data_IF_565827037831
#
_entry.id   IF_565827037831
#
_cell.length_a   1.000
_cell.length_b   1.000
_cell.length_c   1.000
_cell.angle_alpha   90.00
_cell.angle_beta   90.00
_cell.angle_gamma   90.00
#
_symmetry.space_group_name_H-M   'P 1'
#
loop_
_entity.id
_entity.type
_entity.pdbx_description
1 polymer ?
#
# COMPACT_ATOMS: atom_id res chain seq x y z
N UNK A 1 44.70 -8.74 -0.81
CA UNK A 1 43.83 -8.51 0.07
C UNK A 1 42.80 -7.31 -0.67
N UNK A 2 43.13 -6.19 -1.33
CA UNK A 2 41.91 -5.46 -2.30
C UNK A 2 40.91 -6.41 -3.12
N UNK A 3 41.10 -7.18 -3.98
CA UNK A 3 40.07 -8.50 -4.63
C UNK A 3 39.74 -8.79 -3.05
N UNK A 4 39.98 -9.06 -2.34
CA UNK A 4 38.59 -9.87 -1.31
C UNK A 4 37.94 -8.84 -0.91
N UNK A 5 38.57 -7.29 -0.56
CA UNK A 5 37.70 -6.43 0.03
C UNK A 5 36.31 -6.15 -1.12
N UNK A 6 37.03 -5.78 -2.45
CA UNK A 6 36.09 -5.67 -3.52
C UNK A 6 35.22 -6.84 -3.53
N UNK A 7 35.67 -8.00 -3.13
CA UNK A 7 34.29 -8.84 -3.46
C UNK A 7 33.40 -8.58 -2.25
N UNK A 8 33.81 -8.21 -1.34
CA UNK A 8 32.86 -8.52 0.17
C UNK A 8 32.21 -7.25 0.13
N UNK A 9 32.50 -6.32 -0.30
CA UNK A 9 31.67 -5.02 -0.67
C UNK A 9 30.29 -5.11 -1.76
N UNK A 10 31.02 -5.93 -2.69
CA UNK A 10 29.73 -6.23 -3.99
C UNK A 10 28.90 -7.66 -3.37
N UNK A 11 28.94 -8.11 -2.01
CA UNK A 11 27.95 -8.97 -1.89
C UNK A 11 27.74 -8.14 -0.86
N UNK A 12 28.05 -7.43 -0.09
CA UNK A 12 27.30 -6.58 0.81
C UNK A 12 25.85 -6.02 0.07
N UNK A 13 26.31 -5.43 -1.10
CA UNK A 13 25.91 -4.48 -1.59
C UNK A 13 24.04 -5.34 -2.87
N UNK A 14 24.65 -6.52 -2.44
CA UNK A 14 23.98 -7.88 -3.42
C UNK A 14 22.40 -8.32 -2.41
N UNK A 15 23.39 -8.34 -1.04
CA UNK A 15 22.63 -8.80 0.21
C UNK A 15 21.65 -7.29 0.43
N UNK A 16 21.97 -6.49 0.56
CA UNK A 16 21.33 -4.98 0.77
C UNK A 16 20.13 -5.01 0.28
N UNK A 17 20.52 -4.74 -1.15
CA UNK A 17 19.26 -4.74 -2.27
C UNK A 17 18.17 -6.15 -2.60
N UNK A 18 19.01 -7.33 -2.05
CA UNK A 18 17.87 -8.31 -1.86
C UNK A 18 16.96 -8.19 -0.74
N UNK A 19 17.22 -7.73 0.16
CA UNK A 19 16.32 -7.62 0.95
C UNK A 19 15.21 -6.52 1.19
N UNK A 20 15.51 -5.59 0.37
CA UNK A 20 14.73 -4.57 -0.17
C UNK A 20 13.87 -5.58 -0.96
N UNK A 21 13.85 -5.98 -1.99
CA UNK A 21 12.90 -6.77 -2.95
C UNK A 21 12.29 -7.88 -1.78
N UNK A 22 12.64 -8.47 -1.05
CA UNK A 22 12.22 -9.54 0.16
C UNK A 22 10.68 -8.95 0.32
N UNK A 23 11.21 -7.54 1.10
CA UNK A 23 9.67 -6.63 1.26
C UNK A 23 8.78 -6.28 0.56
N UNK A 24 9.30 -6.03 -0.67
CA UNK A 24 8.28 -6.09 -1.37
C UNK A 24 7.85 -7.04 -2.42
N UNK A 25 8.40 -8.28 -2.48
CA UNK A 25 7.93 -9.28 -2.80
C UNK A 25 6.82 -9.62 -1.50
N UNK A 26 6.91 -9.51 -0.56
CA UNK A 26 5.75 -9.89 0.58
C UNK A 26 4.67 -8.89 0.44
N UNK A 27 4.83 -7.79 0.23
CA UNK A 27 3.89 -6.61 0.21
C UNK A 27 2.81 -6.75 -1.30
N UNK A 28 3.61 -7.43 -2.52
CA UNK A 28 2.83 -8.10 -3.96
C UNK A 28 1.88 -8.59 -3.42
N UNK A 29 2.45 -9.92 -2.01
CA UNK A 29 1.54 -11.37 -1.91
C UNK A 29 0.57 -11.10 -1.10
N UNK A 30 0.76 -9.40 -0.01
CA UNK A 30 -0.27 -8.84 0.55
C UNK A 30 -1.15 -8.59 -0.17
N UNK A 31 -0.97 -8.02 -1.59
CA UNK A 31 -2.11 -7.32 -2.00
C UNK A 31 -2.77 -8.13 -3.37
N UNK A 32 -2.13 -9.38 -3.23
CA UNK A 32 -2.69 -10.49 -4.26
C UNK A 32 -3.98 -11.09 -3.26
N UNK A 33 -3.36 -11.51 -1.37
CA UNK A 33 -4.40 -12.08 -0.48
C UNK A 33 -5.38 -10.89 -0.58
N UNK A 34 -5.27 -9.41 -0.17
CA UNK A 34 -6.38 -9.13 -0.46
C UNK A 34 -7.49 -8.91 -1.44
N UNK A 35 -6.63 -9.14 -2.38
CA UNK A 35 -7.28 -9.20 -3.55
C UNK A 35 -8.52 -10.40 -4.06
N UNK A 36 -7.54 -11.40 -3.49
CA UNK A 36 -8.59 -12.60 -3.34
C UNK A 36 -9.88 -12.59 -2.79
N UNK A 37 -9.48 -11.75 -1.23
CA UNK A 37 -10.63 -11.55 -0.37
C UNK A 37 -11.74 -10.64 -0.81
N UNK A 38 -11.04 -9.44 -2.06
CA UNK A 38 -12.11 -9.02 -2.71
C UNK A 38 -13.29 -9.15 -3.07
N UNK A 39 -12.69 -10.28 -4.07
CA UNK A 39 -13.32 -10.58 -5.39
C UNK A 39 -14.61 -11.28 -5.16
N UNK A 40 -15.97 -10.72 -4.34
CA UNK A 40 -16.98 -11.26 -3.82
C UNK A 40 -17.63 -10.20 -4.79
N UNK A 41 -18.67 -10.87 -5.23
CA UNK A 41 -20.01 -9.33 -6.40
C UNK A 41 -20.91 -9.44 -4.74
N UNK A 42 -20.83 -7.95 -4.51
CA UNK A 42 -22.02 -7.58 -3.91
C UNK A 42 -23.36 -6.84 -4.42
N UNK A 43 -23.11 -7.00 -5.76
CA UNK A 43 -24.35 -6.65 -6.66
C UNK A 43 -26.00 -7.88 -6.26
N UNK A 44 -26.56 -6.97 -6.44
CA UNK A 44 -27.92 -7.81 -6.36
C UNK A 44 -28.44 -7.83 -4.36
N UNK A 45 -27.25 -7.72 -3.73
CA UNK A 45 -28.17 -7.54 -2.11
C UNK A 45 -28.87 -6.51 -2.05
N UNK A 46 -29.49 -5.59 -2.62
CA UNK A 46 -30.46 -4.32 -2.30
C UNK A 46 -30.10 -3.45 -1.50
N UNK A 47 -30.89 -2.67 -0.42
CA UNK A 47 -30.94 -2.22 0.18
C UNK A 47 -29.96 -2.58 1.71
N UNK A 48 -30.52 -4.00 1.97
CA UNK A 48 -30.08 -4.57 2.96
C UNK A 48 -30.61 -6.91 3.07
N UNK A 49 -31.84 -6.84 2.40
CA UNK A 49 -32.34 -7.96 2.30
C UNK A 49 -33.17 -8.55 0.92
N UNK A 50 -31.58 -8.46 -0.33
CA UNK A 50 -31.98 -8.83 -1.43
C UNK A 50 -32.57 -7.97 -2.21
N UNK A 51 -32.46 -8.20 -2.98
CA UNK A 51 -33.29 -7.39 -4.56
C UNK A 51 -34.86 -7.83 -4.64
N UNK A 52 -35.87 -7.45 -4.53
CA UNK A 52 -37.37 -7.97 -4.85
C UNK A 52 -37.18 -8.39 -6.61
N UNK A 53 -36.74 -8.11 -7.37
CA UNK A 53 -36.59 -8.27 -8.84
C UNK A 53 -35.72 -10.07 -8.71
N UNK A 54 -36.12 -10.55 -9.50
CA UNK A 54 -35.78 -11.98 -9.45
C UNK A 54 -34.33 -11.86 -10.21
N UNK A 55 -33.44 -11.12 -10.54
CA UNK A 55 -32.13 -10.93 -11.05
C UNK A 55 -31.27 -12.91 -10.51
N UNK A 56 -30.89 -12.97 -11.68
CA UNK A 56 -29.65 -13.90 -11.40
C UNK A 56 -28.11 -13.01 -11.31
N UNK A 57 -27.82 -13.47 -9.86
CA UNK A 57 -26.55 -12.99 -9.45
C UNK A 57 -25.45 -13.51 -10.19
N UNK A 58 -25.86 -14.88 -10.12
CA UNK A 58 -24.29 -15.63 -10.92
C UNK A 58 -24.14 -15.23 -11.95
N UNK A 59 -25.02 -14.77 -13.06
CA UNK A 59 -25.28 -14.35 -14.51
C UNK A 59 -24.20 -13.02 -14.08
N UNK A 60 -24.43 -12.30 -13.27
CA UNK A 60 -24.22 -10.98 -13.31
C UNK A 60 -22.66 -10.84 -12.50
N UNK A 61 -22.31 -11.86 -11.54
CA UNK A 61 -21.14 -11.64 -11.03
C UNK A 61 -20.07 -12.34 -12.21
N UNK A 62 -20.94 -13.29 -12.85
CA UNK A 62 -19.97 -13.82 -14.47
C UNK A 62 -19.38 -12.54 -15.24
N UNK A 63 -20.75 -11.64 -15.71
CA UNK A 63 -20.51 -10.53 -16.78
C UNK A 63 -19.36 -9.43 -15.45
N UNK A 64 -19.28 -9.03 -14.39
CA UNK A 64 -18.40 -8.03 -14.18
C UNK A 64 -17.24 -8.86 -13.43
N UNK A 65 -17.17 -10.34 -13.96
CA UNK A 65 -16.12 -11.11 -13.53
C UNK A 65 -15.54 -11.37 -12.11
N UNK A 66 -16.23 -11.53 -11.30
CA UNK A 66 -16.00 -11.58 -9.66
C UNK A 66 -15.87 -13.36 -9.60
N UNK A 67 -15.06 -14.15 -9.47
CA UNK A 67 -14.76 -15.26 -8.33
C UNK A 67 -15.75 -15.80 -7.69
N UNK A 68 -16.31 -14.73 -7.09
CA UNK A 68 -17.45 -14.97 -6.04
C UNK A 68 -18.95 -14.20 -5.97
N UNK A 69 -19.93 -14.66 -4.88
CA UNK A 69 -21.14 -14.04 -4.96
C UNK A 69 -21.56 -13.91 -3.48
N UNK A 70 -20.95 -12.21 -2.84
CA UNK A 70 -21.59 -12.28 -1.81
C UNK A 70 -22.90 -13.39 -0.96
N UNK A 71 -22.44 -14.19 0.32
CA UNK A 71 -23.29 -15.26 0.36
C UNK A 71 -24.61 -14.06 1.96
N UNK A 72 -24.37 -13.36 1.80
CA UNK A 72 -25.33 -12.34 2.90
C UNK A 72 -25.21 -10.96 2.30
N UNK A 73 -26.53 -10.67 2.24
CA UNK A 73 -26.51 -9.15 1.64
C UNK A 73 -26.40 -7.64 2.74
N UNK A 74 -27.10 -8.33 4.19
CA UNK A 74 -26.24 -7.21 5.13
C UNK A 74 -25.15 -6.91 5.07
N UNK A 75 -24.42 -7.92 5.46
CA UNK A 75 -22.79 -8.34 5.08
C UNK A 75 -22.80 -7.40 3.89
N UNK A 76 -22.99 -7.34 2.36
CA UNK A 76 -22.13 -7.10 1.72
C UNK A 76 -22.68 -5.69 1.44
N UNK A 77 -23.65 -4.96 2.13
CA UNK A 77 -23.79 -3.43 2.15
C UNK A 77 -23.36 -3.13 3.10
N UNK A 78 -22.99 -3.67 4.69
CA UNK A 78 -22.45 -3.29 5.38
C UNK A 78 -20.75 -3.27 5.37
N UNK A 79 -20.00 -4.28 4.70
CA UNK A 79 -18.71 -4.05 4.69
C UNK A 79 -18.02 -3.37 3.93
N UNK A 80 -16.81 -2.88 4.61
CA UNK A 80 -15.39 -2.01 4.41
C UNK A 80 -14.08 -2.68 4.77
N UNK A 81 -14.18 -4.05 5.26
CA UNK A 81 -13.37 -4.57 5.41
C UNK A 81 -12.00 -4.82 4.20
N UNK A 82 -12.41 -4.59 3.13
CA UNK A 82 -11.99 -4.27 2.02
C UNK A 82 -10.86 -3.51 2.01
N UNK A 83 -11.35 -2.12 2.58
CA UNK A 83 -10.75 -0.75 2.14
C UNK A 83 -9.71 -0.73 3.33
N UNK A 84 -10.20 -0.89 4.46
CA UNK A 84 -8.92 -1.60 5.81
C UNK A 84 -7.81 -1.83 5.39
N UNK A 85 -7.94 -3.63 4.74
CA UNK A 85 -7.09 -4.35 4.28
C UNK A 85 -5.81 -3.80 3.47
N UNK A 86 -7.08 -3.02 2.21
CA UNK A 86 -5.89 -2.57 1.41
C UNK A 86 -5.37 -1.62 1.50
N UNK A 87 -5.55 -0.56 2.90
CA UNK A 87 -4.90 0.64 3.28
C UNK A 87 -3.78 0.20 3.75
N UNK A 88 -4.01 -0.68 4.87
CA UNK A 88 -2.86 -1.76 5.53
C UNK A 88 -1.95 -2.12 4.59
N UNK A 89 -2.14 -2.66 3.48
CA UNK A 89 -0.93 -2.90 2.93
C UNK A 89 -0.51 -1.90 1.98
N UNK A 90 -0.80 -1.14 1.65
CA UNK A 90 -0.44 -0.01 1.25
C UNK A 90 0.53 1.18 2.06
N UNK A 91 -0.22 1.03 3.66
CA UNK A 91 0.68 1.58 4.68
C UNK A 91 2.06 0.59 4.55
N UNK A 92 2.01 -0.61 5.05
CA UNK A 92 3.19 -1.32 4.71
C UNK A 92 4.36 -0.84 3.75
N UNK A 93 3.51 -0.86 2.63
CA UNK A 93 4.33 -0.64 1.44
C UNK A 93 5.32 0.78 1.69
N UNK A 94 4.73 1.82 2.40
CA UNK A 94 4.89 3.00 2.49
C UNK A 94 6.25 3.04 3.40
N UNK A 95 6.15 2.17 4.33
CA UNK A 95 7.10 2.06 5.56
C UNK A 95 8.60 1.41 4.93
N UNK A 96 8.23 0.21 4.27
CA UNK A 96 9.09 -0.33 2.87
C UNK A 96 9.77 0.34 2.69
N UNK A 97 9.39 1.30 1.51
CA UNK A 97 10.43 2.28 1.24
C UNK A 97 10.18 3.62 1.95
N UNK A 98 9.74 3.79 2.75
CA UNK A 98 10.77 5.03 3.27
C UNK A 98 11.85 4.79 3.94
N UNK A 99 12.25 3.60 4.74
CA UNK A 99 13.29 2.72 4.65
C UNK A 99 14.25 2.60 3.92
N UNK A 100 13.88 2.35 2.93
CA UNK A 100 14.73 2.15 1.51
C UNK A 100 15.39 3.79 1.01
N UNK A 101 14.44 4.54 1.39
CA UNK A 101 14.71 6.32 1.22
C UNK A 101 15.69 6.61 2.16
N UNK A 102 15.40 6.55 3.35
CA UNK A 102 16.55 6.87 4.61
C UNK A 102 17.96 6.37 4.37
N UNK A 103 17.89 5.14 3.61
CA UNK A 103 19.32 4.34 3.80
C UNK A 103 19.75 5.14 2.23
N UNK A 104 18.95 5.42 1.16
CA UNK A 104 19.60 5.87 -0.05
C UNK A 104 19.73 7.41 0.27
N UNK A 105 19.22 8.35 0.81
CA UNK A 105 19.52 9.25 1.40
C UNK A 105 21.18 9.72 2.29
N UNK A 106 21.47 8.64 3.05
CA UNK A 106 22.21 8.63 4.04
C UNK A 106 23.51 8.09 3.19
N UNK A 107 23.25 7.51 2.18
CA UNK A 107 24.49 6.95 1.06
C UNK A 107 25.13 7.88 0.16
N UNK A 108 23.86 9.15 -0.40
CA UNK A 108 24.14 9.74 -1.43
C UNK A 108 24.77 11.25 -0.43
N UNK A 109 24.87 11.39 1.14
CA UNK A 109 25.36 12.75 1.82
C UNK A 109 27.17 12.59 1.88
N UNK A 110 27.67 13.54 1.51
CA UNK A 110 29.03 14.23 1.58
C UNK A 110 29.42 13.15 2.90
N UNK A 111 29.28 13.34 3.66
CA UNK A 111 30.23 12.10 4.68
C UNK A 111 30.40 10.84 4.48
N UNK A 112 29.31 9.82 3.35
CA UNK A 112 29.57 8.64 3.17
C UNK A 112 29.70 8.50 1.43
N UNK A 113 29.05 9.47 0.62
CA UNK A 113 29.27 8.69 -0.62
C UNK A 113 29.22 7.42 -1.18
N UNK A 114 28.38 6.75 -0.99
CA UNK A 114 28.48 5.49 -1.51
C UNK A 114 27.97 5.47 -2.63
N UNK A 115 26.74 6.61 -3.01
CA UNK A 115 25.85 6.16 -3.91
C UNK A 115 26.28 8.00 -4.65
N UNK A 116 25.91 8.18 -5.89
CA UNK A 116 25.62 9.28 -6.34
C UNK A 116 23.99 9.48 -7.25
N UNK A 117 23.23 9.95 -7.36
CA UNK A 117 21.97 10.47 -7.89
C UNK A 117 22.37 10.56 -9.30
N UNK A 118 21.28 10.48 -10.01
CA UNK A 118 21.39 11.16 -11.67
C UNK A 118 20.34 12.53 -11.40
N UNK A 119 20.72 13.03 -12.52
CA UNK A 119 20.84 14.61 -12.33
C UNK A 119 18.83 14.52 -13.01
N UNK A 120 18.29 13.40 -13.48
CA UNK A 120 16.93 12.56 -13.71
C UNK A 120 16.40 12.72 -12.40
N UNK A 121 16.88 12.61 -11.26
CA UNK A 121 16.05 12.21 -9.69
C UNK A 121 16.55 12.90 -8.63
N UNK A 122 17.41 13.78 -9.10
CA UNK A 122 17.78 14.59 -7.80
C UNK A 122 17.53 16.30 -8.79
N UNK A 123 17.61 17.17 -7.51
CA UNK A 123 17.53 18.82 -7.69
C UNK A 123 18.96 19.10 -7.53
N UNK A 124 19.62 19.48 -8.72
CA UNK A 124 21.16 20.49 -8.19
C UNK A 124 21.00 21.70 -8.31
N UNK A 125 21.76 22.61 -7.21
CA UNK A 125 21.73 23.96 -7.05
C UNK A 125 22.61 24.87 -8.34
N UNK A 126 22.39 25.78 -9.02
CA UNK A 126 22.31 26.74 -9.54
C UNK A 126 23.80 27.04 -9.29
N UNK A 127 24.35 27.50 -8.03
CA UNK A 127 25.53 27.55 -7.20
C UNK A 127 26.25 26.50 -6.90
N UNK A 128 25.84 25.18 -6.91
CA UNK A 128 26.59 24.29 -6.45
C UNK A 128 26.72 22.80 -7.38
N UNK A 129 27.01 22.86 -8.41
CA UNK A 129 26.92 21.94 -9.37
C UNK A 129 27.50 20.53 -8.86
N UNK A 130 28.02 19.97 -7.74
CA UNK A 130 28.41 19.00 -6.78
C UNK A 130 27.14 18.51 -6.26
N UNK A 131 26.34 19.76 -5.71
CA UNK A 131 25.35 19.06 -4.51
C UNK A 131 23.85 18.60 -5.27
N UNK A 132 23.70 17.57 -5.48
CA UNK A 132 22.80 17.11 -5.70
C UNK A 132 21.97 16.54 -4.29
N UNK A 133 20.63 16.98 -4.22
CA UNK A 133 19.60 17.00 -3.24
C UNK A 133 18.69 15.70 -4.05
N UNK A 134 18.53 14.83 -2.73
CA UNK A 134 17.91 13.49 -3.23
C UNK A 134 16.14 13.38 -2.80
N UNK A 135 15.75 14.65 -3.53
CA UNK A 135 13.96 15.68 -3.26
C UNK A 135 12.92 14.15 -3.37
N UNK A 136 13.28 13.31 -4.79
CA UNK A 136 12.07 12.31 -4.65
C UNK A 136 11.62 11.43 -3.49
N UNK A 137 13.21 11.17 -2.33
CA UNK A 137 13.52 10.19 -1.88
C UNK A 137 13.25 10.71 -0.63
N UNK A 138 13.34 11.99 -0.45
CA UNK A 138 12.90 12.42 1.01
C UNK A 138 10.86 12.96 0.74
N UNK A 139 10.57 13.02 -0.54
CA UNK A 139 9.03 13.02 -0.61
C UNK A 139 8.67 11.67 -0.25
N UNK A 140 9.02 10.32 -0.39
CA UNK A 140 8.83 9.19 -0.09
C UNK A 140 8.92 9.04 1.14
N UNK A 141 9.82 9.54 2.03
CA UNK A 141 9.79 9.71 3.53
C UNK A 141 8.51 9.94 4.10
N UNK A 142 8.64 11.66 3.56
CA UNK A 142 7.29 12.07 3.87
C UNK A 142 6.23 11.76 4.05
N UNK A 143 5.80 10.96 2.49
CA UNK A 143 4.93 10.40 2.37
C UNK A 143 3.92 9.40 3.23
N UNK A 144 4.96 8.84 3.62
CA UNK A 144 4.53 7.56 4.90
C UNK A 144 3.48 7.56 5.41
N UNK A 145 3.91 9.12 6.33
CA UNK A 145 3.26 8.77 7.24
C UNK A 145 2.16 9.58 7.45
N UNK A 146 1.53 10.25 6.02
CA UNK A 146 0.59 10.66 5.45
C UNK A 146 -0.48 9.48 5.35
N UNK A 147 0.53 8.79 4.73
CA UNK A 147 -0.43 6.95 4.22
C UNK A 147 -0.88 6.65 5.35
N UNK A 148 -0.06 6.12 6.65
CA UNK A 148 -0.68 5.22 7.86
C UNK A 148 -1.32 6.20 8.41
N UNK A 149 -1.56 7.71 8.38
CA UNK A 149 -2.63 8.58 9.12
C UNK A 149 -4.05 8.21 8.58
N UNK A 150 -3.92 8.42 7.10
CA UNK A 150 -5.14 8.49 5.96
C UNK A 150 -5.67 6.64 6.64
N UNK A 151 -4.79 5.39 6.79
CA UNK A 151 -5.01 4.39 7.10
C UNK A 151 -5.68 4.13 8.62
N UNK A 152 -5.20 4.63 9.55
CA UNK A 152 -5.64 4.91 10.72
C UNK A 152 -6.57 5.32 11.14
N UNK A 153 -6.96 6.76 10.29
CA UNK A 153 -8.13 7.57 10.34
C UNK A 153 -9.37 6.71 9.83
N UNK A 154 -9.13 6.23 8.52
CA UNK A 154 -10.48 5.59 8.30
C UNK A 154 -10.63 4.02 8.72
N UNK A 155 -9.70 3.53 9.61
CA UNK A 155 -9.99 2.18 10.07
C UNK A 155 -11.19 2.62 11.68
N UNK A 156 -10.90 4.00 11.81
CA UNK A 156 -11.85 4.22 13.36
C UNK A 156 -12.82 4.99 12.56
N UNK A 157 -12.90 5.37 10.91
CA UNK A 157 -14.19 5.71 10.69
C UNK A 157 -15.70 4.35 10.51
N UNK A 158 -14.84 3.13 10.24
CA UNK A 158 -15.34 1.72 9.86
C UNK A 158 -15.48 1.03 11.33
N UNK A 159 -14.98 1.63 12.25
CA UNK A 159 -15.29 1.25 13.61
C UNK A 159 -16.48 1.75 14.45
N UNK A 160 -16.99 3.27 14.03
CA UNK A 160 -17.68 3.89 14.19
C UNK A 160 -19.07 3.92 13.62
N UNK A 161 -18.96 3.43 12.02
CA UNK A 161 -20.22 3.01 11.58
C UNK A 161 -20.52 1.55 11.85
N UNK A 162 -19.84 0.51 11.98
CA UNK A 162 -20.50 -0.65 12.40
C UNK A 162 -20.95 -0.37 13.61
N UNK A 163 -20.50 0.21 14.62
CA UNK A 163 -21.28 0.90 15.94
C UNK A 163 -22.98 1.53 15.41
N UNK A 164 -22.66 2.39 14.04
CA UNK A 164 -23.72 2.77 13.68
C UNK A 164 -25.05 2.00 13.75
N UNK A 165 -24.64 1.51 12.07
CA UNK A 165 -25.39 0.12 11.91
C UNK A 165 -26.26 -0.86 12.70
N UNK A 166 -26.00 -0.64 14.22
CA UNK A 166 -26.41 -1.04 15.62
C UNK A 166 -27.73 -0.03 15.88
N UNK A 167 -27.37 0.87 15.64
CA UNK A 167 -28.20 2.50 16.27
C UNK A 167 -28.71 3.10 14.75
N UNK A 168 -29.40 2.40 13.78
CA UNK A 168 -30.26 2.92 12.72
C UNK A 168 -31.56 3.58 13.16
N UNK A 169 -31.65 3.84 14.74
CA UNK A 169 -33.00 4.69 14.79
C UNK A 169 -32.16 6.09 15.32
N UNK A 170 -32.56 7.31 14.04
CA UNK A 170 -33.08 8.65 14.04
C UNK A 170 -32.73 9.16 13.09
N UNK A 171 -33.62 8.81 12.48
CA UNK A 171 -33.87 10.09 11.06
C UNK A 171 -35.35 9.96 10.74
N UNK A 172 -36.03 10.24 11.48
CA UNK A 172 -36.97 11.14 11.74
C UNK A 172 -37.21 12.52 10.66
#
# INVERSE_FOLDING_TARGET
MVLLSMEISALFHMYFNCSYAWFLKQDAGRFEDVFKRTDVCPLGSGALAGNPFCIDREQLASALKFSELSQNSMMAVGDRDFVVEFLFAVSMTAVHLSKWAEDMIIYNSAEFGFISMDDAFSTGSSLMPQKKNPDSLELIRGKEDMIIYNSAEFGFISMDDAFRLRNCRNKK
#
